data_IF_566932685539
#
_entry.id   IF_566932685539
#
_cell.length_a   1.000
_cell.length_b   1.000
_cell.length_c   1.000
_cell.angle_alpha   90.00
_cell.angle_beta   90.00
_cell.angle_gamma   90.00
#
_symmetry.space_group_name_H-M   'P 1'
#
loop_
_entity.id
_entity.type
_entity.pdbx_description
1 polymer ?
#
# COMPACT_ATOMS: atom_id res chain seq x y z
N UNK A 1 33.74 9.20 49.21
CA UNK A 1 33.94 8.51 47.46
C UNK A 1 32.92 8.27 46.87
N UNK A 2 32.75 8.69 45.67
CA UNK A 2 31.55 8.96 44.63
C UNK A 2 32.23 8.91 43.23
N UNK A 3 31.49 7.93 42.65
CA UNK A 3 31.86 7.79 41.43
C UNK A 3 31.23 7.07 40.63
N UNK A 4 29.86 6.82 40.05
CA UNK A 4 29.46 7.04 38.90
C UNK A 4 29.87 6.49 37.52
N UNK A 5 29.05 5.81 36.49
CA UNK A 5 29.45 4.97 35.49
C UNK A 5 29.35 4.19 35.12
N UNK A 6 28.90 2.76 34.31
CA UNK A 6 27.99 3.00 33.23
C UNK A 6 27.08 2.16 32.94
N UNK A 7 25.63 2.18 32.94
CA UNK A 7 25.22 1.09 32.10
C UNK A 7 24.99 1.17 30.38
N UNK A 8 25.39 -0.03 29.92
CA UNK A 8 25.54 0.31 28.16
C UNK A 8 23.98 1.02 28.06
N UNK A 9 24.23 1.97 27.08
CA UNK A 9 22.95 2.29 26.09
C UNK A 9 21.82 1.59 25.62
N UNK A 10 21.02 2.03 26.18
CA UNK A 10 19.36 1.66 25.23
C UNK A 10 19.58 2.12 23.72
N UNK A 11 19.63 0.96 23.23
CA UNK A 11 18.52 0.82 22.10
C UNK A 11 17.55 1.86 21.64
N UNK A 12 17.68 2.91 20.49
CA UNK A 12 16.78 3.39 20.99
C UNK A 12 15.30 2.97 19.81
N UNK A 13 13.98 2.89 20.10
CA UNK A 13 12.85 2.80 19.79
C UNK A 13 12.58 3.56 18.92
N UNK A 14 12.67 3.94 18.07
CA UNK A 14 12.41 4.91 16.20
C UNK A 14 11.14 4.78 16.55
N UNK A 15 9.75 5.09 17.66
CA UNK A 15 8.34 5.07 16.92
C UNK A 15 8.12 6.35 16.36
N UNK A 16 8.19 5.90 15.10
CA UNK A 16 7.17 7.18 14.39
C UNK A 16 6.05 7.09 14.95
N UNK A 17 6.47 8.52 15.77
CA UNK A 17 5.09 9.54 15.95
C UNK A 17 4.16 9.87 14.77
N UNK A 18 2.72 9.15 14.09
CA UNK A 18 2.14 9.95 13.91
C UNK A 18 1.97 11.56 14.36
N UNK A 19 2.32 12.53 13.53
CA UNK A 19 1.30 13.45 13.71
C UNK A 19 0.61 13.69 13.30
N UNK A 20 -0.69 13.35 13.69
CA UNK A 20 -2.24 13.50 13.31
C UNK A 20 -1.94 15.00 13.72
N UNK A 21 -1.92 15.93 12.40
CA UNK A 21 -2.69 17.04 12.22
C UNK A 21 -4.01 17.36 12.79
N UNK A 22 -4.62 17.36 14.28
CA UNK A 22 -5.53 17.18 14.89
C UNK A 22 -5.56 19.23 14.48
N UNK A 23 -6.07 19.23 13.77
CA UNK A 23 -6.80 20.76 13.55
C UNK A 23 -8.26 21.00 14.05
N UNK A 24 -8.29 21.76 15.00
CA UNK A 24 -9.77 21.59 15.56
C UNK A 24 -11.01 22.18 14.93
N UNK A 25 -11.67 21.27 13.94
CA UNK A 25 -12.53 21.67 13.14
C UNK A 25 -13.00 20.56 13.41
N UNK A 26 -14.74 20.92 13.96
CA UNK A 26 -15.46 20.40 14.30
C UNK A 26 -15.93 18.33 14.15
N UNK A 27 -15.35 17.46 14.85
CA UNK A 27 -15.73 16.06 14.90
C UNK A 27 -16.69 15.53 13.97
N UNK A 28 -16.73 15.96 13.04
CA UNK A 28 -17.59 14.96 12.12
C UNK A 28 -17.23 13.55 12.21
N UNK A 29 -17.96 12.39 12.05
CA UNK A 29 -17.49 10.77 12.42
C UNK A 29 -17.57 10.60 10.85
N UNK A 30 -16.50 9.88 9.95
CA UNK A 30 -16.62 9.75 8.82
C UNK A 30 -18.50 8.35 9.00
N UNK A 31 -18.72 8.86 7.82
CA UNK A 31 -20.28 8.20 8.00
C UNK A 31 -19.91 6.82 7.21
N UNK A 32 -20.30 5.51 7.24
CA UNK A 32 -20.56 4.00 6.70
C UNK A 32 -21.32 4.07 5.76
N UNK A 33 -21.30 4.04 4.32
CA UNK A 33 -21.92 3.68 3.45
C UNK A 33 -22.90 2.80 3.17
N UNK A 34 -23.71 2.53 2.94
CA UNK A 34 -24.74 1.11 2.40
C UNK A 34 -24.18 0.75 1.02
N UNK A 35 -23.29 -0.29 0.79
CA UNK A 35 -23.42 -0.89 -0.58
C UNK A 35 -23.71 -2.53 -0.96
N UNK A 36 -24.17 -2.95 -2.04
CA UNK A 36 -24.14 -3.98 -2.23
C UNK A 36 -23.11 -4.67 -2.48
N UNK A 37 -22.25 -4.33 -1.63
CA UNK A 37 -20.73 -5.98 -1.68
C UNK A 37 -20.47 -5.67 0.19
N UNK A 38 -19.80 -6.84 0.22
CA UNK A 38 -19.84 -7.20 1.81
C UNK A 38 -18.52 -6.90 1.64
N UNK A 39 -17.30 -6.93 0.73
CA UNK A 39 -16.26 -7.06 0.91
C UNK A 39 -15.11 -5.48 0.66
N UNK A 40 -16.27 -4.38 0.24
CA UNK A 40 -15.97 -3.40 0.55
C UNK A 40 -16.97 -2.39 1.64
N UNK A 41 -16.15 -1.66 1.96
CA UNK A 41 -16.48 -0.53 2.49
C UNK A 41 -15.97 0.64 2.48
N UNK A 42 -17.17 1.63 2.46
CA UNK A 42 -16.27 3.44 2.48
C UNK A 42 -17.67 3.62 3.49
N UNK A 43 -16.43 4.41 4.40
CA UNK A 43 -16.87 5.69 4.88
C UNK A 43 -16.66 6.61 4.77
N UNK A 44 -16.68 8.33 4.33
CA UNK A 44 -16.47 9.27 4.36
C UNK A 44 -17.48 10.42 4.85
N UNK A 45 -16.98 11.42 4.80
CA UNK A 45 -17.65 12.59 4.89
C UNK A 45 -19.13 13.23 4.74
N UNK A 46 -18.44 12.96 3.18
CA UNK A 46 -19.81 13.24 2.24
C UNK A 46 -19.50 11.99 0.94
N UNK A 47 -20.28 11.65 0.61
CA UNK A 47 -20.28 10.55 -0.69
C UNK A 47 -21.38 10.62 -1.44
N UNK A 48 -21.68 10.54 -2.60
CA UNK A 48 -22.73 10.19 -3.87
C UNK A 48 -22.73 8.95 -4.19
N UNK A 49 -23.65 8.39 -3.80
CA UNK A 49 -23.69 6.58 -4.03
C UNK A 49 -24.36 6.96 -5.53
N UNK A 50 -24.02 6.02 -6.93
CA UNK A 50 -24.67 6.03 -7.75
C UNK A 50 -25.00 4.77 -8.47
N UNK A 51 -25.38 4.34 -9.15
CA UNK A 51 -25.90 2.69 -9.96
C UNK A 51 -26.14 3.02 -11.21
N UNK A 52 -25.28 2.40 -12.31
CA UNK A 52 -25.91 2.85 -13.43
C UNK A 52 -25.60 1.05 -14.21
N UNK A 53 -26.58 0.82 -14.77
CA UNK A 53 -26.65 -0.94 -15.25
C UNK A 53 -26.31 -1.56 -14.49
N UNK A 54 -24.73 -2.03 -14.42
CA UNK A 54 -24.39 -2.75 -13.37
C UNK A 54 -23.58 -2.57 -12.45
N UNK A 55 -23.10 -0.89 -12.29
CA UNK A 55 -21.88 -0.52 -11.82
C UNK A 55 -22.14 0.44 -10.75
N UNK A 56 -21.53 0.05 -9.81
CA UNK A 56 -21.23 0.99 -8.38
C UNK A 56 -20.62 2.32 -8.32
N UNK A 57 -20.88 3.62 -8.71
CA UNK A 57 -19.98 4.57 -8.72
C UNK A 57 -20.29 5.34 -7.32
N UNK A 58 -19.01 5.45 -6.51
CA UNK A 58 -19.11 5.98 -5.20
C UNK A 58 -17.96 6.96 -5.15
N UNK A 59 -18.31 8.63 -5.39
CA UNK A 59 -17.47 9.46 -5.21
C UNK A 59 -17.88 10.01 -3.54
N UNK A 60 -16.30 10.02 -2.91
CA UNK A 60 -16.04 10.45 -1.24
C UNK A 60 -15.94 12.00 -1.48
N UNK A 61 -15.50 12.83 -0.63
CA UNK A 61 -15.27 13.63 -0.08
C UNK A 61 -14.57 12.72 1.42
N UNK A 62 -13.16 13.35 1.90
CA UNK A 62 -12.81 12.54 2.66
C UNK A 62 -13.01 11.01 3.40
N UNK A 63 -12.50 10.52 2.72
CA UNK A 63 -12.53 8.67 2.79
C UNK A 63 -11.68 7.70 3.10
N UNK A 64 -12.22 6.86 3.83
CA UNK A 64 -11.89 5.56 4.20
C UNK A 64 -11.78 4.53 3.31
N UNK A 65 -11.60 3.75 2.65
CA UNK A 65 -12.13 2.57 1.63
C UNK A 65 -11.04 1.34 2.55
N UNK A 66 -12.57 0.76 2.82
CA UNK A 66 -11.54 -0.45 3.39
C UNK A 66 -12.00 -1.88 2.54
N UNK A 67 -10.83 -2.98 1.91
CA UNK A 67 -11.04 -3.82 1.02
C UNK A 67 -10.73 -5.02 1.56
N UNK A 68 -11.56 -6.10 1.84
CA UNK A 68 -11.27 -7.43 2.19
C UNK A 68 -11.46 -8.40 1.14
N UNK A 69 -10.69 -8.93 0.91
CA UNK A 69 -10.76 -10.89 0.21
C UNK A 69 -9.66 -10.83 0.84
N UNK A 70 -9.87 -12.47 0.35
CA UNK A 70 -9.35 -13.60 0.55
C UNK A 70 -7.89 -13.70 0.92
N UNK A 71 -7.04 -13.23 0.01
CA UNK A 71 -5.44 -13.21 0.34
C UNK A 71 -4.88 -11.55 -0.31
N UNK A 72 -5.75 -10.76 -0.12
CA UNK A 72 -5.34 -9.28 0.14
C UNK A 72 -6.17 -8.72 0.99
N UNK A 73 -6.21 -7.64 2.27
CA UNK A 73 -6.72 -6.63 2.44
C UNK A 73 -6.38 -5.44 1.93
N UNK A 74 -6.74 -4.79 2.43
CA UNK A 74 -6.24 -3.09 1.42
C UNK A 74 -7.05 -2.03 2.30
N UNK A 75 -6.87 -0.50 2.67
CA UNK A 75 -6.72 0.43 3.28
C UNK A 75 -6.81 2.07 2.26
N UNK A 76 -7.16 2.26 1.92
CA UNK A 76 -6.84 3.55 1.34
C UNK A 76 -7.81 5.01 1.78
N UNK A 77 -6.64 5.99 2.36
CA UNK A 77 -7.15 7.07 2.98
C UNK A 77 -7.11 7.87 2.03
N UNK A 78 -8.29 9.19 1.76
CA UNK A 78 -7.58 10.35 0.98
C UNK A 78 -8.80 11.77 1.05
N UNK A 79 -8.57 12.27 0.41
CA UNK A 79 -9.65 13.79 0.63
C UNK A 79 -10.47 13.72 -0.16
N UNK A 80 -10.07 12.89 -1.74
CA UNK A 80 -10.94 13.20 -2.61
C UNK A 80 -10.95 11.70 -3.21
N UNK A 81 -12.11 10.81 -3.70
CA UNK A 81 -12.04 9.47 -3.74
C UNK A 81 -13.31 9.30 -4.79
N UNK A 82 -13.50 8.60 -6.17
CA UNK A 82 -13.76 7.61 -7.27
C UNK A 82 -13.96 6.31 -6.70
N UNK A 83 -14.61 5.48 -6.20
CA UNK A 83 -14.94 4.23 -6.49
C UNK A 83 -15.82 3.34 -7.26
N UNK A 84 -15.55 2.62 -8.05
CA UNK A 84 -16.14 1.95 -8.93
C UNK A 84 -16.04 0.62 -8.92
N UNK A 85 -17.22 -0.45 -8.85
CA UNK A 85 -16.99 -1.86 -8.86
C UNK A 85 -18.33 -2.42 -9.18
N UNK A 86 -18.83 -3.39 -9.60
CA UNK A 86 -19.77 -4.39 -9.71
C UNK A 86 -20.37 -5.28 -8.72
N UNK A 87 -21.52 -5.21 -8.07
CA UNK A 87 -21.69 -5.49 -6.31
C UNK A 87 -21.65 -7.15 -6.45
N UNK A 88 -21.36 -7.74 -7.62
CA UNK A 88 -21.39 -9.23 -7.49
C UNK A 88 -20.06 -9.47 -8.60
N UNK A 89 -19.10 -8.24 -9.13
CA UNK A 89 -18.06 -8.31 -9.52
C UNK A 89 -16.90 -9.02 -9.33
N UNK A 90 -15.60 -8.82 -10.39
CA UNK A 90 -14.81 -9.31 -9.55
C UNK A 90 -13.51 -8.13 -9.31
N UNK A 91 -14.02 -6.82 -10.09
CA UNK A 91 -13.02 -5.91 -10.19
C UNK A 91 -13.19 -4.87 -9.63
N UNK A 92 -12.53 -4.25 -8.83
CA UNK A 92 -12.84 -3.25 -7.90
C UNK A 92 -11.61 -1.90 -8.68
N UNK A 93 -12.68 -0.72 -9.27
CA UNK A 93 -11.11 0.34 -9.61
C UNK A 93 -11.53 1.86 -8.71
N UNK A 94 -10.27 2.21 -8.32
CA UNK A 94 -10.28 3.38 -7.05
C UNK A 94 -9.44 4.48 -7.88
N UNK A 95 -10.08 5.50 -7.97
CA UNK A 95 -9.29 6.61 -8.45
C UNK A 95 -9.35 7.20 -6.75
N UNK A 96 -7.84 7.71 -6.29
CA UNK A 96 -7.72 8.76 -5.11
C UNK A 96 -6.61 9.70 -4.98
N UNK A 97 -7.19 11.18 -4.75
CA UNK A 97 -6.27 12.37 -5.17
C UNK A 97 -6.30 12.91 -3.52
N UNK A 98 -5.11 13.23 -3.44
CA UNK A 98 -4.77 14.92 -2.41
C UNK A 98 -4.73 14.10 -0.90
N UNK A 99 -3.34 14.06 -0.75
CA UNK A 99 -2.38 13.09 0.74
C UNK A 99 -3.05 11.35 0.46
N UNK A 100 -3.30 10.94 -0.67
CA UNK A 100 -3.82 9.45 -0.49
C UNK A 100 -2.01 8.64 0.22
N UNK A 101 -3.53 7.94 1.27
CA UNK A 101 -2.45 7.12 2.12
C UNK A 101 -3.17 5.43 1.58
N UNK A 102 -1.73 4.64 1.58
CA UNK A 102 -2.33 3.12 1.27
C UNK A 102 -1.82 2.38 2.64
N UNK A 103 -2.50 1.01 3.08
CA UNK A 103 -1.77 -0.04 3.64
C UNK A 103 -2.82 -1.30 3.29
N UNK A 104 -1.75 -1.95 2.28
CA UNK A 104 -2.23 -3.05 1.83
C UNK A 104 -1.32 -4.48 2.54
N UNK A 105 -2.03 -5.15 2.75
CA UNK A 105 -1.65 -6.61 3.26
C UNK A 105 -1.93 -7.79 2.79
N UNK A 106 -1.00 -8.55 2.11
CA UNK A 106 -1.02 -10.05 1.69
C UNK A 106 -0.34 -10.69 2.16
N UNK A 107 -0.99 -12.10 2.39
CA UNK A 107 -0.14 -13.78 2.91
C UNK A 107 1.56 -13.04 3.10
N UNK A 108 2.00 -12.30 4.37
CA UNK A 108 3.45 -12.31 4.93
C UNK A 108 3.98 -10.71 4.42
N UNK A 109 3.28 -10.19 3.47
CA UNK A 109 4.13 -8.70 3.03
C UNK A 109 2.99 -7.46 4.00
N UNK A 110 3.18 -6.81 3.89
CA UNK A 110 2.96 -5.18 4.43
C UNK A 110 3.33 -3.98 3.59
N UNK A 111 2.31 -3.67 2.59
CA UNK A 111 3.25 -2.38 1.77
C UNK A 111 2.14 -1.26 2.20
N UNK A 112 3.01 -0.16 2.69
CA UNK A 112 2.17 1.28 2.65
C UNK A 112 2.91 1.95 1.72
N UNK A 113 1.68 3.07 1.31
CA UNK A 113 2.32 4.08 0.35
C UNK A 113 1.61 5.42 0.96
N UNK A 114 2.39 6.90 0.47
CA UNK A 114 1.88 8.11 0.95
C UNK A 114 1.95 8.47 -1.12
N UNK A 115 1.17 8.92 -1.45
CA UNK A 115 1.38 9.97 -2.80
C UNK A 115 0.28 11.32 -2.69
N UNK A 116 0.47 11.67 -4.30
CA UNK A 116 -1.01 13.21 -4.28
C UNK A 116 -1.78 12.28 -4.94
N UNK A 117 -1.75 11.60 -6.17
CA UNK A 117 -2.51 10.86 -6.95
C UNK A 117 -2.02 9.16 -6.27
N UNK A 118 -3.49 8.44 -6.46
CA UNK A 118 -3.10 6.50 -6.79
C UNK A 118 -4.47 6.35 -7.84
N UNK A 119 -4.28 5.52 -8.23
CA UNK A 119 -5.00 4.66 -9.67
C UNK A 119 -4.73 3.30 -8.98
N UNK A 120 -5.61 2.64 -8.23
CA UNK A 120 -5.05 0.75 -8.17
C UNK A 120 -6.92 0.24 -8.85
N UNK A 121 -6.42 -0.68 -9.58
CA UNK A 121 -6.90 -2.10 -9.97
C UNK A 121 -6.98 -3.03 -8.88
N UNK A 122 -8.14 -3.54 -8.50
CA UNK A 122 -7.89 -4.76 -7.90
C UNK A 122 -8.81 -5.97 -8.41
N UNK A 123 -8.55 -7.22 -8.57
CA UNK A 123 -9.52 -7.98 -9.13
C UNK A 123 -9.29 -9.22 -8.47
N UNK A 124 -10.30 -10.20 -8.30
CA UNK A 124 -10.32 -11.33 -7.36
C UNK A 124 -11.17 -12.25 -7.80
N UNK A 125 -10.64 -13.52 -7.68
CA UNK A 125 -11.47 -15.00 -8.39
C UNK A 125 -11.73 -15.29 -6.91
N UNK A 126 -12.94 -15.78 -6.43
CA UNK A 126 -13.29 -15.74 -5.22
C UNK A 126 -13.66 -17.65 -5.42
N UNK A 127 -13.52 -18.39 -6.16
CA UNK A 127 -13.75 -19.85 -6.24
C UNK A 127 -12.60 -20.41 -5.27
N UNK A 128 -12.23 -21.95 -5.02
CA UNK A 128 -11.46 -22.41 -3.82
C UNK A 128 -9.93 -22.14 -4.56
N UNK A 129 -9.93 -22.46 -5.71
CA UNK A 129 -8.67 -21.78 -6.27
C UNK A 129 -8.44 -20.60 -6.37
N UNK A 130 -8.85 -19.95 -6.02
CA UNK A 130 -9.25 -18.43 -6.27
C UNK A 130 -7.98 -17.70 -5.62
N UNK A 131 -7.66 -16.17 -6.99
CA UNK A 131 -5.94 -15.60 -6.82
C UNK A 131 -6.86 -13.94 -6.55
N UNK A 132 -6.18 -13.28 -6.16
CA UNK A 132 -6.21 -11.89 -6.27
C UNK A 132 -5.32 -10.93 -6.71
N UNK A 133 -5.53 -10.43 -7.25
CA UNK A 133 -4.62 -9.41 -8.19
C UNK A 133 -4.44 -7.92 -7.73
N UNK A 134 -3.47 -7.34 -7.38
CA UNK A 134 -3.82 -6.05 -7.29
C UNK A 134 -2.64 -5.10 -8.66
N UNK A 135 -3.09 -3.88 -8.90
CA UNK A 135 -2.69 -2.90 -9.88
C UNK A 135 -2.37 -2.15 -9.40
N UNK A 136 -1.44 -0.97 -9.03
CA UNK A 136 -1.53 0.16 -8.28
C UNK A 136 -0.37 1.24 -8.91
N UNK A 137 -0.96 2.24 -9.48
CA UNK A 137 -0.17 3.61 -9.78
C UNK A 137 -0.35 4.44 -8.86
N UNK A 138 1.04 4.94 -8.57
CA UNK A 138 0.99 6.34 -7.60
C UNK A 138 1.88 7.54 -7.86
N UNK A 139 1.69 8.77 -7.94
CA UNK A 139 1.76 9.76 -8.73
C UNK A 139 2.62 10.72 -7.76
N UNK A 140 3.33 11.54 -8.05
CA UNK A 140 4.04 12.48 -7.22
C UNK A 140 4.36 12.71 -5.41
N UNK A 141 5.42 13.03 -4.84
CA UNK A 141 5.46 12.91 -3.61
C UNK A 141 5.22 11.56 -2.85
N UNK A 142 6.23 10.61 -3.65
CA UNK A 142 5.63 8.61 -3.09
C UNK A 142 6.49 8.61 -1.83
N UNK A 143 6.02 8.26 -0.95
CA UNK A 143 6.72 7.22 0.17
C UNK A 143 6.44 5.93 0.28
N UNK A 144 7.37 5.22 0.13
CA UNK A 144 6.77 3.47 0.32
C UNK A 144 7.45 2.91 1.76
N UNK A 145 6.58 2.27 2.28
CA UNK A 145 7.30 1.17 3.12
C UNK A 145 6.81 -0.02 2.73
N UNK A 146 8.01 -1.55 2.50
CA UNK A 146 7.44 -2.64 2.22
C UNK A 146 8.11 -3.53 3.53
N UNK A 147 7.17 -4.36 4.42
CA UNK A 147 7.72 -4.73 4.71
C UNK A 147 7.22 -6.18 4.24
N UNK A 148 8.65 -7.70 4.07
CA UNK A 148 8.46 -8.75 3.58
C UNK A 148 9.64 -9.59 4.14
N UNK A 149 8.96 -10.89 5.15
CA UNK A 149 9.48 -11.27 5.58
C UNK A 149 10.37 -10.95 7.06
N UNK A 150 11.99 -10.99 7.05
CA UNK A 150 12.55 -9.89 7.80
C UNK A 150 13.42 -8.77 7.28
N UNK A 151 12.81 -8.59 6.12
CA UNK A 151 13.34 -7.27 5.52
C UNK A 151 12.29 -6.17 5.50
N UNK A 152 13.05 -4.97 5.65
CA UNK A 152 12.68 -3.95 5.47
C UNK A 152 12.87 -3.09 4.49
N UNK A 153 12.33 -2.58 3.67
CA UNK A 153 12.17 -1.57 2.50
C UNK A 153 11.79 -0.42 2.58
N UNK A 154 12.04 0.97 2.27
CA UNK A 154 11.93 2.27 2.81
C UNK A 154 12.12 2.82 1.40
N UNK A 155 11.43 3.41 0.67
CA UNK A 155 11.44 4.28 -0.23
C UNK A 155 10.85 5.97 -0.11
N UNK A 156 11.76 6.59 -0.59
CA UNK A 156 10.87 8.40 -0.27
C UNK A 156 11.00 9.00 -1.54
N UNK A 157 10.50 10.10 -1.78
CA UNK A 157 10.17 11.42 -2.79
C UNK A 157 10.27 10.42 -4.16
N UNK A 158 9.84 9.70 -4.50
CA UNK A 158 9.55 8.89 -5.63
C UNK A 158 8.84 9.78 -6.41
N UNK A 159 9.20 9.85 -7.95
CA UNK A 159 7.99 10.52 -8.63
C UNK A 159 7.01 9.31 -8.94
N UNK A 160 7.23 8.38 -9.61
CA UNK A 160 6.29 7.53 -9.83
C UNK A 160 6.43 6.01 -8.95
N UNK A 161 5.14 5.49 -8.70
CA UNK A 161 5.73 4.28 -8.24
C UNK A 161 4.25 3.57 -9.14
N UNK A 162 4.90 2.14 -9.68
CA UNK A 162 4.06 1.18 -10.55
C UNK A 162 4.19 0.04 -9.66
N UNK A 163 3.20 -0.52 -9.23
CA UNK A 163 3.32 -1.94 -7.99
C UNK A 163 2.25 -2.84 -8.87
N UNK A 164 2.55 -3.73 -9.05
CA UNK A 164 1.85 -5.28 -9.39
C UNK A 164 1.84 -6.25 -8.48
N UNK A 165 0.82 -6.93 -8.19
CA UNK A 165 0.42 -8.25 -6.78
C UNK A 165 0.15 -9.03 -7.52
N UNK A 166 0.20 -10.50 -6.91
CA UNK A 166 -0.45 -11.33 -7.79
C UNK A 166 -0.34 -12.88 -6.55
N UNK A 167 -1.49 -12.78 -6.19
CA UNK A 167 -1.45 -14.33 -5.13
C UNK A 167 -1.57 -15.95 -6.08
N UNK A 168 -0.76 -16.67 -5.22
CA UNK A 168 -1.04 -18.11 -6.19
C UNK A 168 -0.63 -19.23 -5.15
N UNK A 169 -0.99 -20.09 -5.63
CA UNK A 169 -0.33 -21.17 -4.78
C UNK A 169 0.59 -22.19 -5.40
N UNK A 170 1.59 -21.86 -5.09
CA UNK A 170 3.26 -22.87 -5.84
C UNK A 170 4.27 -23.39 -5.18
N UNK A 171 4.85 -24.06 -5.61
CA UNK A 171 5.92 -24.23 -5.15
C UNK A 171 7.03 -23.69 -5.23
N UNK A 172 7.83 -22.53 -4.43
CA UNK A 172 8.25 -21.81 -5.37
C UNK A 172 9.51 -21.37 -3.94
N UNK A 173 10.82 -21.05 -4.02
CA UNK A 173 11.65 -20.98 -3.26
C UNK A 173 11.29 -19.36 -2.71
N UNK A 174 11.35 -18.89 -1.37
CA UNK A 174 10.99 -17.44 -1.54
C UNK A 174 12.07 -16.60 -1.46
N UNK A 175 12.11 -15.35 -2.18
CA UNK A 175 13.25 -14.82 -3.06
C UNK A 175 12.72 -13.26 -2.75
N UNK A 176 13.67 -12.36 -2.58
CA UNK A 176 13.34 -11.03 -2.08
C UNK A 176 14.61 -10.24 -3.86
N UNK A 177 14.80 -9.46 -4.66
CA UNK A 177 15.40 -9.46 -5.39
C UNK A 177 15.48 -7.67 -5.38
N UNK A 178 16.52 -6.80 -5.17
CA UNK A 178 16.29 -5.15 -5.49
C UNK A 178 17.54 -5.34 -6.65
N UNK A 179 16.73 -4.69 -7.72
CA UNK A 179 17.82 -4.01 -8.75
C UNK A 179 17.81 -2.57 -8.96
N UNK A 180 18.56 -2.05 -9.14
CA UNK A 180 18.63 -0.26 -9.63
C UNK A 180 19.01 -0.35 -11.17
N UNK A 181 18.34 0.42 -11.88
CA UNK A 181 18.91 1.03 -12.90
C UNK A 181 19.06 2.38 -13.75
N UNK A 182 19.95 2.77 -14.41
CA UNK A 182 19.69 4.15 -14.88
C UNK A 182 19.18 4.30 -16.16
N UNK A 183 17.46 5.34 -16.11
CA UNK A 183 17.35 5.26 -17.25
C UNK A 183 17.86 6.10 -18.22
N UNK A 184 17.65 6.34 -19.56
CA UNK A 184 18.03 7.12 -20.23
C UNK A 184 17.78 8.95 -20.08
N UNK A 185 16.93 9.14 -19.30
CA UNK A 185 16.66 9.97 -18.87
C UNK A 185 16.88 10.63 -17.35
N UNK A 186 18.46 10.10 -16.81
CA UNK A 186 18.58 10.35 -15.44
C UNK A 186 17.88 10.07 -14.21
N UNK A 187 16.84 9.61 -14.53
CA UNK A 187 16.60 8.84 -13.27
C UNK A 187 16.57 7.73 -13.45
N UNK A 188 16.68 7.70 -11.90
CA UNK A 188 17.32 6.11 -11.44
C UNK A 188 15.99 5.34 -11.09
N UNK A 189 15.77 4.20 -11.77
CA UNK A 189 15.10 3.09 -11.32
C UNK A 189 15.61 2.16 -10.26
N UNK A 190 14.36 1.94 -9.29
CA UNK A 190 14.41 0.83 -8.11
C UNK A 190 13.87 -0.19 -8.89
N UNK A 191 13.88 -1.62 -8.68
CA UNK A 191 12.44 -2.51 -8.97
C UNK A 191 13.23 -3.59 -8.13
N UNK A 192 12.02 -3.76 -7.35
CA UNK A 192 12.00 -4.98 -6.05
C UNK A 192 10.79 -5.90 -6.20
N UNK A 193 11.23 -6.92 -6.36
CA UNK A 193 10.44 -8.55 -6.40
C UNK A 193 10.64 -9.37 -5.07
N UNK A 194 9.15 -9.10 -4.67
CA UNK A 194 9.33 -10.51 -3.58
C UNK A 194 8.49 -11.31 -4.47
N UNK A 195 8.72 -12.70 -4.33
CA UNK A 195 8.88 -13.95 -5.02
C UNK A 195 8.14 -14.76 -3.45
N UNK A 196 6.85 -15.56 -3.40
CA UNK A 196 7.09 -16.46 -2.65
C UNK A 196 6.13 -17.88 -3.05
N UNK A 197 5.92 -18.84 -2.42
CA UNK A 197 4.72 -19.94 -2.39
C UNK A 197 3.27 -19.40 -2.76
N UNK A 198 3.14 -17.92 -2.13
CA UNK A 198 1.87 -17.29 -2.13
C UNK A 198 1.48 -16.00 -3.46
N UNK A 199 2.30 -15.82 -3.36
CA UNK A 199 2.44 -14.20 -3.85
C UNK A 199 3.90 -14.05 -5.01
N UNK A 200 3.35 -12.93 -6.17
CA UNK A 200 4.56 -12.02 -6.77
C UNK A 200 4.41 -10.77 -5.97
N UNK A 201 5.20 -9.86 -5.73
CA UNK A 201 5.02 -8.98 -5.92
C UNK A 201 5.93 -7.97 -6.78
N UNK A 202 5.74 -6.82 -7.27
CA UNK A 202 6.79 -6.21 -8.37
C UNK A 202 6.74 -4.31 -7.89
N UNK A 203 7.44 -4.04 -7.46
CA UNK A 203 7.80 -2.47 -7.07
C UNK A 203 8.48 -1.86 -8.06
N UNK A 204 8.05 -0.93 -9.13
CA UNK A 204 8.96 0.01 -9.87
C UNK A 204 8.67 1.32 -9.07
N UNK A 205 10.32 1.88 -8.44
CA UNK A 205 10.14 3.46 -8.44
C UNK A 205 11.15 4.26 -9.07
N UNK A 206 10.22 5.27 -9.98
CA UNK A 206 11.24 6.27 -10.61
C UNK A 206 12.26 7.39 -9.21
N UNK A 207 13.26 7.67 -9.77
CA UNK A 207 13.46 9.08 -8.62
C UNK A 207 13.62 8.63 -7.40
N UNK A 208 13.54 7.51 -6.86
CA UNK A 208 13.70 7.58 -5.24
C UNK A 208 14.76 7.08 -4.60
N UNK A 209 14.62 7.92 -3.49
CA UNK A 209 15.64 7.70 -2.33
C UNK A 209 15.43 6.34 -1.80
N UNK A 210 16.23 4.92 -1.10
CA UNK A 210 16.19 3.95 -0.79
C UNK A 210 16.90 3.57 0.61
N UNK A 211 16.26 3.59 1.43
CA UNK A 211 16.87 2.64 2.60
C UNK A 211 16.57 1.21 2.79
N UNK A 212 17.76 0.51 3.40
CA UNK A 212 17.52 -1.33 3.58
C UNK A 212 17.92 -1.75 4.54
N UNK A 213 16.73 -2.21 5.29
CA UNK A 213 17.55 -2.89 6.67
C UNK A 213 17.18 -4.44 6.91
N UNK A 214 17.88 -4.94 6.78
CA UNK A 214 17.86 -6.16 7.16
C UNK A 214 18.16 -6.66 8.44
N UNK A 215 17.29 -7.49 9.19
CA UNK A 215 17.65 -8.72 10.49
C UNK A 215 17.96 -9.97 10.49
N UNK A 216 19.10 -9.38 9.84
CA UNK A 216 20.26 -10.82 10.01
C UNK A 216 21.43 -10.38 8.82
N UNK A 217 22.61 -10.71 9.23
CA UNK A 217 23.50 -10.92 7.99
C UNK A 217 23.76 -11.25 6.83
N UNK A 218 23.25 -10.23 5.95
CA UNK A 218 24.30 -10.44 4.49
C UNK A 218 25.66 -9.49 3.77
N UNK A 219 26.35 -10.17 3.45
CA UNK A 219 27.28 -10.03 2.18
C UNK A 219 26.61 -8.85 1.53
N UNK A 220 26.67 -7.95 1.56
CA UNK A 220 26.75 -7.15 0.26
C UNK A 220 28.22 -7.05 -1.11
N UNK A 221 27.47 -7.85 -1.89
CA UNK A 221 28.59 -8.14 -3.43
C UNK A 221 27.98 -7.21 -4.19
N UNK A 222 29.22 -5.93 -3.92
CA UNK A 222 28.77 -4.85 -4.88
C UNK A 222 29.89 -5.30 -6.35
#
# INVERSE_FOLDING_TARGET
MRHRGSLPTTSALIIFAFYLHTSANTHHRLKRQTLPSDHIQVHSFNSNVSIKSSTVSVVSDESRIDLTERFLSGQIWSQSSLLEFEPRGHSENIYATDMVRTLFSVLGANLSTKADRLEVLLSSNRSEDGHSHLEMVAESDIDLVLLVSEAHVEAANAGLAHISMHTWQLSLEPRLTLTSNVSTAMNRQLFITSTTNNYNLIITLDGAKVSFLESTRCCLSL
#
